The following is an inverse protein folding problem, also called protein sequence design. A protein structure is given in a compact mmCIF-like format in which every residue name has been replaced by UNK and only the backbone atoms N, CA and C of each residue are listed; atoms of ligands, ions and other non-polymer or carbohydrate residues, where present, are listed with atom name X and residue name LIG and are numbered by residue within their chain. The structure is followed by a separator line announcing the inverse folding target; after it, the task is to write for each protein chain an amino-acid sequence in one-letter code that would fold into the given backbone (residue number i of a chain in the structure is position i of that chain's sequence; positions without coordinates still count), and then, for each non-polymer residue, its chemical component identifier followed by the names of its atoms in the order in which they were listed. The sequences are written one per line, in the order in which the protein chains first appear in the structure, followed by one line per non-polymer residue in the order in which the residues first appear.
data_IF_877016504559
#
_entry.id   IF_877016504559
#
_cell.length_a   1.000
_cell.length_b   1.000
_cell.length_c   1.000
_cell.angle_alpha   90.00
_cell.angle_beta   90.00
_cell.angle_gamma   90.00
#
_symmetry.space_group_name_H-M   'P 1'
#
loop_
_entity.id
_entity.type
_entity.pdbx_description
1 polymer ?
#
# COMPACT_ATOMS: atom_id res chain seq x y z
N UNK A 1 3.80 -2.85 -3.07
CA UNK A 1 3.71 -2.60 -1.99
C UNK A 1 2.13 -2.27 -2.32
N UNK A 2 1.37 -2.28 -0.70
CA UNK A 2 0.16 -2.11 -0.94
C UNK A 2 -0.16 -0.79 0.06
N UNK A 3 -1.52 -0.29 -0.53
CA UNK A 3 -1.54 1.55 0.41
C UNK A 3 -2.76 1.75 0.93
N UNK A 4 -3.28 1.81 1.60
CA UNK A 4 -4.71 2.38 2.73
C UNK A 4 -4.79 4.01 2.28
N UNK A 5 -6.01 4.36 1.34
CA UNK A 5 -6.21 5.64 1.52
C UNK A 5 -7.15 5.62 2.04
N UNK A 6 -7.35 6.17 3.10
CA UNK A 6 -8.53 6.50 4.30
C UNK A 6 -9.05 7.71 4.65
N UNK A 7 -10.12 8.05 5.35
CA UNK A 7 -10.25 9.58 6.18
C UNK A 7 -9.82 8.80 7.64
N UNK A 8 -9.10 10.07 8.65
CA UNK A 8 -8.53 9.95 9.75
C UNK A 8 -9.73 10.47 10.86
N UNK A 9 -9.96 9.17 11.76
CA UNK A 9 -11.23 9.93 12.23
C UNK A 9 -10.96 10.32 13.41
N UNK A 10 -9.84 10.39 14.29
CA UNK A 10 -9.05 10.90 15.61
C UNK A 10 -8.89 12.03 15.16
N UNK A 11 -8.52 12.87 14.22
CA UNK A 11 -8.07 14.06 14.04
C UNK A 11 -9.09 14.98 13.70
N UNK A 12 -10.46 14.50 13.53
CA UNK A 12 -11.28 15.49 12.86
C UNK A 12 -11.35 16.04 11.37
N UNK A 13 -10.38 14.91 10.45
CA UNK A 13 -9.83 15.85 9.83
C UNK A 13 -10.43 16.19 8.51
N UNK A 14 -10.86 16.83 7.79
CA UNK A 14 -11.11 17.06 6.35
C UNK A 14 -10.20 17.13 5.11
N UNK A 15 -9.09 15.69 5.62
CA UNK A 15 -8.14 15.27 4.53
C UNK A 15 -7.92 14.28 4.56
N UNK A 16 -8.06 13.42 3.31
CA UNK A 16 -7.49 11.60 3.65
C UNK A 16 -5.91 11.92 3.79
N UNK A 17 -6.02 10.18 4.35
CA UNK A 17 -4.37 10.22 4.38
C UNK A 17 -4.49 8.82 3.20
N UNK A 18 -2.96 8.88 3.59
CA UNK A 18 -2.17 7.44 2.81
C UNK A 18 -1.01 6.71 3.72
N UNK A 19 -1.39 5.96 3.63
CA UNK A 19 -0.24 5.00 4.46
C UNK A 19 0.09 3.56 3.40
N UNK A 20 1.72 3.72 3.33
CA UNK A 20 2.16 2.84 2.26
C UNK A 20 2.62 1.18 3.24
N UNK A 21 2.71 0.50 2.80
CA UNK A 21 3.22 -0.82 2.87
C UNK A 21 3.93 -1.32 2.10
N UNK A 22 5.38 -1.10 2.33
CA UNK A 22 6.47 -1.78 1.45
C UNK A 22 6.47 -2.95 1.78
N UNK A 23 6.30 -4.06 0.49
CA UNK A 23 6.91 -5.89 0.57
C UNK A 23 8.13 -5.41 0.40
N UNK A 24 8.79 -5.18 1.13
CA UNK A 24 10.42 -5.79 1.69
C UNK A 24 10.52 -5.29 2.92
N UNK A 25 11.51 -6.49 3.78
CA UNK A 25 12.37 -6.53 4.87
C UNK A 25 13.38 -5.22 4.67
N UNK A 26 12.84 -4.20 5.09
CA UNK A 26 13.78 -3.56 5.71
C UNK A 26 14.68 -3.49 7.12
N UNK A 27 16.13 -3.31 6.97
CA UNK A 27 16.89 -3.93 8.31
C UNK A 27 16.74 -2.59 9.75
N UNK A 28 16.33 -1.24 8.96
CA UNK A 28 16.67 0.11 9.45
C UNK A 28 15.12 0.52 9.17
N UNK A 29 14.52 1.21 9.91
CA UNK A 29 13.95 3.22 9.87
C UNK A 29 14.26 3.64 8.62
N UNK A 30 13.20 4.01 8.22
CA UNK A 30 13.76 5.86 7.24
C UNK A 30 12.91 7.18 7.27
N UNK A 31 12.38 6.91 8.65
CA UNK A 31 11.79 7.89 8.47
C UNK A 31 12.29 9.56 8.44
N UNK A 32 12.06 10.16 7.52
CA UNK A 32 12.53 11.42 6.84
C UNK A 32 12.76 11.51 5.35
N UNK A 33 12.88 10.08 5.10
CA UNK A 33 12.84 9.89 3.62
C UNK A 33 11.94 10.59 2.66
N UNK A 34 12.39 10.56 1.30
CA UNK A 34 11.63 10.68 0.40
C UNK A 34 10.93 9.63 -0.26
N UNK A 35 9.63 8.72 -0.16
CA UNK A 35 9.05 7.54 -1.15
C UNK A 35 8.20 8.49 -2.24
N UNK A 36 8.81 7.61 -3.68
CA UNK A 36 8.47 7.96 -4.50
C UNK A 36 7.39 6.38 -4.67
N UNK A 37 6.48 6.76 -5.29
CA UNK A 37 5.09 5.90 -5.72
C UNK A 37 4.19 5.84 -6.88
N UNK A 38 3.99 4.62 -7.72
CA UNK A 38 3.04 4.16 -8.58
C UNK A 38 2.29 3.37 -7.97
N UNK A 39 0.49 3.97 -8.43
CA UNK A 39 -0.45 3.57 -7.74
C UNK A 39 -1.04 2.86 -9.31
N UNK A 40 -1.25 1.40 -9.18
CA UNK A 40 -1.21 0.39 -10.98
C UNK A 40 -2.40 -0.26 -10.60
N UNK A 41 -3.08 0.43 -9.49
CA UNK A 41 -4.69 -0.56 -8.79
C UNK A 41 -4.98 -0.50 -8.11
N UNK A 42 -6.39 -0.71 -7.88
CA UNK A 42 -7.16 -0.76 -6.48
C UNK A 42 -7.97 -2.19 -6.36
N UNK A 43 -7.68 -2.66 -5.28
CA UNK A 43 -8.19 -3.54 -4.52
C UNK A 43 -8.79 -3.62 -3.75
N UNK A 44 -9.97 -2.98 -3.08
CA UNK A 44 -10.90 -3.16 -2.68
C UNK A 44 -11.10 -1.58 -1.74
N UNK A 45 -12.50 -1.25 -1.06
CA UNK A 45 -12.83 -0.21 -0.47
C UNK A 45 -12.38 -0.66 1.28
N UNK A 46 -12.45 0.76 1.54
CA UNK A 46 -12.57 0.20 3.36
C UNK A 46 -13.54 -0.56 3.89
N UNK A 47 -13.09 -1.32 5.01
CA UNK A 47 -13.53 -2.54 5.44
C UNK A 47 -13.87 -2.04 7.07
N UNK A 48 -14.91 -2.32 7.73
CA UNK A 48 -15.13 -2.40 9.27
C UNK A 48 -14.96 -3.60 9.54
N UNK A 49 -13.96 -4.20 10.95
CA UNK A 49 -13.91 -5.40 10.97
C UNK A 49 -13.98 -5.25 12.43
N UNK A 50 -14.32 -6.50 13.24
CA UNK A 50 -15.04 -6.98 13.82
C UNK A 50 -13.62 -7.53 15.09
N UNK A 51 -12.60 -8.15 14.50
CA UNK A 51 -11.66 -8.40 15.17
C UNK A 51 -10.06 -8.30 14.72
N UNK A 52 -9.16 -8.43 15.47
CA UNK A 52 -7.82 -7.95 14.59
C UNK A 52 -7.53 -8.96 14.31
N UNK A 53 -7.70 -10.46 14.35
CA UNK A 53 -7.33 -11.68 13.33
C UNK A 53 -8.35 -11.39 12.21
N UNK A 54 -9.48 -10.77 12.03
CA UNK A 54 -10.04 -10.42 10.42
C UNK A 54 -8.98 -9.75 9.98
N UNK A 55 -8.78 -8.44 10.51
CA UNK A 55 -8.16 -7.46 9.98
C UNK A 55 -7.01 -7.53 9.62
N UNK A 56 -5.82 -8.05 10.12
CA UNK A 56 -4.64 -9.32 10.06
C UNK A 56 -4.91 -9.96 8.86
N UNK A 57 -5.87 -10.79 8.90
CA UNK A 57 -6.29 -11.81 7.63
C UNK A 57 -6.25 -11.41 6.04
N UNK A 58 -7.10 -9.95 6.29
CA UNK A 58 -7.83 -9.03 5.01
C UNK A 58 -6.50 -8.45 4.66
N UNK A 59 -5.63 -7.80 5.46
CA UNK A 59 -4.24 -7.09 5.05
C UNK A 59 -2.74 -8.04 4.37
N UNK A 60 -3.21 -9.51 5.37
CA UNK A 60 -2.16 -10.42 4.44
C UNK A 60 -2.54 -11.00 2.79
N UNK A 61 -3.99 -10.57 3.07
CA UNK A 61 -5.14 -10.94 1.76
C UNK A 61 -4.55 -10.31 0.78
N UNK A 62 -4.29 -9.08 0.72
CA UNK A 62 -4.61 -7.39 0.30
C UNK A 62 -2.92 -7.33 -0.23
N UNK A 63 -1.61 -8.34 0.44
CA UNK A 63 -0.38 -7.82 -0.02
C UNK A 63 -0.31 -9.30 -0.92
N UNK A 64 -0.81 -10.16 -0.84
CA UNK A 64 -0.66 -11.52 -1.49
C UNK A 64 -0.95 -11.26 -3.21
N UNK A 65 -2.13 -11.00 -2.92
CA UNK A 65 -3.27 -10.16 -4.02
C UNK A 65 -2.46 -9.26 -5.24
N UNK A 66 -1.44 -8.11 -4.20
CA UNK A 66 -0.36 -7.39 -4.78
C UNK A 66 0.15 -7.91 -5.32
N UNK A 67 1.13 -8.99 -4.60
CA UNK A 67 2.06 -9.67 -5.40
C UNK A 67 1.90 -10.76 -6.61
N UNK A 68 0.55 -11.13 -6.78
CA UNK A 68 0.12 -12.06 -7.58
C UNK A 68 -0.07 -10.55 -8.75
N UNK A 69 -0.79 -9.29 -8.73
CA UNK A 69 -0.98 -9.06 -9.48
C UNK A 69 0.26 -7.92 -10.13
N UNK A 70 1.16 -7.38 -9.43
CA UNK A 70 2.18 -7.18 -10.07
C UNK A 70 3.53 -7.55 -10.34
N UNK A 71 3.26 -8.91 -10.99
CA UNK A 71 4.19 -10.02 -11.56
C UNK A 71 3.38 -9.61 -13.17
N UNK A 72 2.23 -9.61 -12.99
CA UNK A 72 1.36 -9.78 -14.49
C UNK A 72 2.82 -8.77 -15.43
N UNK A 73 2.64 -8.85 -16.99
CA UNK A 73 3.35 -8.15 -17.63
C UNK A 73 2.98 -6.62 -18.35
N UNK A 74 1.38 -6.32 -18.05
CA UNK A 74 1.58 -5.04 -17.84
C UNK A 74 1.46 -4.63 -17.34
N UNK A 75 1.89 -4.99 -15.43
CA UNK A 75 2.45 -4.23 -14.35
C UNK A 75 3.83 -4.31 -13.45
N UNK A 76 4.23 -5.12 -14.52
CA UNK A 76 5.63 -5.17 -14.14
C UNK A 76 6.51 -4.25 -14.65
N UNK A 77 5.85 -3.96 -15.89
CA UNK A 77 6.60 -2.47 -16.44
C UNK A 77 6.97 -1.53 -15.69
N UNK A 78 5.92 -0.88 -15.02
CA UNK A 78 5.96 -0.15 -13.86
C UNK A 78 7.15 -0.09 -12.72
N UNK A 79 7.69 -1.40 -12.32
CA UNK A 79 8.97 -1.42 -11.58
C UNK A 79 10.10 -0.64 -11.90
N UNK A 80 10.30 -0.41 -13.50
CA UNK A 80 11.26 0.05 -14.17
C UNK A 80 10.51 1.34 -14.84
N UNK A 81 10.00 2.11 -14.19
CA UNK A 81 9.51 3.24 -14.82
C UNK A 81 10.48 4.39 -14.81
N UNK A 82 10.82 5.19 -15.71
CA UNK A 82 11.45 6.24 -15.73
C UNK A 82 11.49 7.27 -14.11
N UNK A 83 10.01 7.24 -13.69
CA UNK A 83 9.28 8.38 -12.69
C UNK A 83 10.91 7.81 -11.46
N UNK A 84 10.98 6.53 -11.20
CA UNK A 84 12.22 5.57 -10.54
C UNK A 84 13.54 6.09 -10.42
N UNK A 85 14.18 6.77 -11.37
CA UNK A 85 15.28 6.66 -12.35
C UNK A 85 14.82 8.49 -11.82
N UNK A 86 16.57 8.58 -11.41
CA UNK A 86 17.13 9.94 -10.93
C UNK A 86 16.17 11.03 -11.60
#
# INVERSE_FOLDING_TARGET
MVASIGWNPFYKNKKKTVELHLIHTFENDFYGKQIKAIFVGYIRPEKNFTSEEELIKAIKTDIAFAEEQLQKPDMIAYKYDQFFKE
#
